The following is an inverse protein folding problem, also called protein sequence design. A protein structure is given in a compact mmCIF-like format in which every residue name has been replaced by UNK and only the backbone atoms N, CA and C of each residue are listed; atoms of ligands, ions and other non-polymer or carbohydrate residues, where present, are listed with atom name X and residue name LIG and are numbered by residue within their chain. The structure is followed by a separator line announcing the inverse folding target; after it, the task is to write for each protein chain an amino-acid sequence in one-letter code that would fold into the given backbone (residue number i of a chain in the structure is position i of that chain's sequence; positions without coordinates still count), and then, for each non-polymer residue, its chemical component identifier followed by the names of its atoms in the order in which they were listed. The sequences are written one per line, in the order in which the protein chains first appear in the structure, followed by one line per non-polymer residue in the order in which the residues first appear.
data_IF_281201995294
#
_entry.id   IF_281201995294
#
_cell.length_a   1.000
_cell.length_b   1.000
_cell.length_c   1.000
_cell.angle_alpha   90.00
_cell.angle_beta   90.00
_cell.angle_gamma   90.00
#
_symmetry.space_group_name_H-M   'P 1'
#
loop_
_entity.id
_entity.type
_entity.pdbx_description
1 polymer ?
#
# COMPACT_ATOMS: atom_id res chain seq x y z
N UNK A 1 -18.72 -13.44 3.71
CA UNK A 1 -17.83 -13.74 4.86
C UNK A 1 -18.08 -12.97 5.82
N UNK A 2 -18.29 -11.53 5.60
CA UNK A 2 -18.28 -9.92 6.73
C UNK A 2 -19.45 -10.34 7.13
N UNK A 3 -20.60 -10.57 6.38
CA UNK A 3 -21.91 -10.51 6.87
C UNK A 3 -22.06 -11.65 7.81
N UNK A 4 -21.22 -13.05 7.86
CA UNK A 4 -21.75 -14.01 8.55
C UNK A 4 -20.61 -13.61 9.46
N UNK A 5 -19.64 -13.17 9.92
CA UNK A 5 -19.23 -12.46 10.46
C UNK A 5 -19.62 -11.71 11.89
N UNK A 6 -20.31 -10.56 10.99
CA UNK A 6 -21.39 -9.80 11.95
C UNK A 6 -22.45 -10.47 12.67
N UNK A 7 -22.85 -11.50 11.95
CA UNK A 7 -24.03 -12.07 12.58
C UNK A 7 -23.47 -13.13 13.30
N UNK A 8 -22.71 -13.52 13.56
CA UNK A 8 -21.67 -14.05 14.73
C UNK A 8 -21.56 -12.75 15.76
N UNK A 9 -21.19 -11.87 15.48
CA UNK A 9 -21.50 -10.94 16.69
C UNK A 9 -22.61 -10.40 16.87
N UNK A 10 -23.35 -10.56 16.30
CA UNK A 10 -25.15 -10.27 16.90
C UNK A 10 -25.46 -11.70 18.08
N UNK A 11 -25.29 -12.88 17.33
CA UNK A 11 -25.44 -13.87 18.33
C UNK A 11 -25.24 -14.42 19.82
N UNK A 12 -23.63 -13.32 19.72
CA UNK A 12 -23.04 -13.62 20.84
C UNK A 12 -21.98 -14.74 20.97
N UNK A 13 -21.69 -14.84 19.32
CA UNK A 13 -20.58 -16.14 19.50
C UNK A 13 -19.23 -15.48 19.12
N UNK A 14 -18.79 -13.69 18.78
CA UNK A 14 -18.00 -13.36 18.74
C UNK A 14 -17.85 -12.16 19.46
N UNK A 15 -17.28 -11.79 20.00
CA UNK A 15 -17.37 -10.43 21.37
C UNK A 15 -17.90 -9.46 19.75
N UNK A 16 -18.59 -8.23 20.79
CA UNK A 16 -18.94 -7.28 20.07
C UNK A 16 -17.90 -6.42 19.90
N UNK A 17 -16.82 -6.08 20.61
CA UNK A 17 -15.29 -5.68 20.40
C UNK A 17 -14.75 -5.94 19.67
N UNK A 18 -14.81 -6.97 18.58
CA UNK A 18 -13.81 -7.24 17.61
C UNK A 18 -14.24 -6.26 16.04
N UNK A 19 -13.18 -5.99 15.80
CA UNK A 19 -13.30 -5.35 14.36
C UNK A 19 -13.21 -6.17 13.12
N UNK A 20 -14.94 -6.32 12.62
CA UNK A 20 -14.30 -7.22 10.83
C UNK A 20 -14.09 -6.38 10.14
N UNK A 21 -12.98 -6.35 9.22
CA UNK A 21 -13.21 -5.86 7.90
C UNK A 21 -12.48 -6.90 6.60
N UNK A 22 -12.30 -6.74 5.17
CA UNK A 22 -12.01 -7.28 4.30
C UNK A 22 -10.40 -5.93 3.86
N UNK A 23 -9.10 -6.91 3.23
CA UNK A 23 -7.69 -6.27 2.80
C UNK A 23 -7.91 -6.68 1.79
N UNK A 24 -7.53 -5.48 0.69
CA UNK A 24 -7.36 -5.37 -0.71
C UNK A 24 -6.43 -4.49 -0.80
N UNK A 25 -6.89 -4.49 -2.30
CA UNK A 25 -6.01 -3.05 -2.98
C UNK A 25 -6.47 -1.90 -3.17
N UNK A 26 -6.08 -0.87 -2.90
CA UNK A 26 -6.74 0.74 -3.40
C UNK A 26 -8.10 0.39 -4.48
N UNK A 27 -7.91 -0.24 -5.40
CA UNK A 27 -8.81 0.01 -6.72
C UNK A 27 -9.94 -0.99 -6.75
N UNK A 28 -9.64 -2.15 -5.64
CA UNK A 28 -10.74 -3.20 -5.48
C UNK A 28 -11.57 -2.09 -3.73
N UNK A 29 -11.19 -1.15 -3.69
CA UNK A 29 -11.94 -0.86 -2.52
C UNK A 29 -12.88 1.00 -3.37
N UNK A 30 -12.38 0.86 -4.46
CA UNK A 30 -13.40 2.05 -5.35
C UNK A 30 -12.37 3.33 -5.59
N UNK A 31 -11.18 2.77 -5.26
CA UNK A 31 -10.07 4.02 -5.54
C UNK A 31 -9.42 4.30 -7.50
N UNK A 32 -9.65 3.02 -7.57
CA UNK A 32 -9.60 2.61 -9.30
C UNK A 32 -10.34 3.11 -9.92
N UNK A 33 -9.93 2.01 -10.55
CA UNK A 33 -10.67 1.87 -12.13
C UNK A 33 -12.77 1.99 -11.88
N UNK A 34 -12.89 2.53 -12.28
CA UNK A 34 -15.06 2.22 -12.23
C UNK A 34 -15.82 1.27 -12.40
N UNK A 35 -15.11 0.49 -13.01
CA UNK A 35 -15.21 -1.31 -13.38
C UNK A 35 -15.70 -1.99 -11.52
N UNK A 36 -14.78 -1.61 -10.63
CA UNK A 36 -14.98 -2.14 -8.93
C UNK A 36 -15.96 -1.42 -8.41
N UNK A 37 -16.70 0.00 -9.16
CA UNK A 37 -17.84 0.60 -8.20
C UNK A 37 -19.50 -0.41 -8.46
N UNK A 38 -19.68 -0.94 -7.96
CA UNK A 38 -20.52 -2.34 -8.06
C UNK A 38 -21.58 -2.50 -6.72
N UNK A 39 -22.97 -2.11 -6.85
CA UNK A 39 -23.54 -2.48 -5.22
C UNK A 39 -23.36 -3.63 -4.44
N UNK A 40 -22.41 -4.63 -5.03
CA UNK A 40 -21.97 -5.21 -4.33
C UNK A 40 -20.53 -4.91 -3.24
N UNK A 41 -19.94 -3.82 -3.84
CA UNK A 41 -18.73 -3.32 -3.41
C UNK A 41 -19.64 -2.12 -1.83
N UNK A 42 -20.70 -1.04 -2.90
CA UNK A 42 -21.33 -0.54 -1.49
C UNK A 42 -21.99 -1.70 -0.42
N UNK A 43 -22.14 -2.72 -0.98
CA UNK A 43 -22.88 -3.82 0.43
C UNK A 43 -21.79 -4.36 1.35
N UNK A 44 -20.30 -3.91 0.85
CA UNK A 44 -19.37 -4.67 1.35
C UNK A 44 -18.98 -3.72 2.43
N UNK A 45 -18.64 -2.58 1.84
CA UNK A 45 -18.10 -1.20 2.62
C UNK A 45 -19.30 -0.94 3.52
N UNK A 46 -20.49 -0.99 3.50
CA UNK A 46 -21.50 -1.02 4.92
C UNK A 46 -21.36 -1.76 5.58
N UNK A 47 -21.20 -3.03 5.47
CA UNK A 47 -21.19 -4.43 6.20
C UNK A 47 -19.62 -4.43 7.02
N UNK A 48 -18.30 -3.82 6.77
CA UNK A 48 -17.22 -3.89 7.84
C UNK A 48 -17.24 -3.05 8.57
N UNK A 49 -16.63 -3.15 9.50
CA UNK A 49 -16.14 -1.93 10.39
C UNK A 49 -15.09 -1.23 10.09
N UNK A 50 -14.79 -1.08 9.20
CA UNK A 50 -13.44 -0.45 8.77
C UNK A 50 -12.68 -1.09 7.29
N UNK A 51 -12.28 0.39 6.31
CA UNK A 51 -12.13 -0.38 5.21
C UNK A 51 -10.31 -0.54 5.29
N UNK A 52 -9.85 -1.80 5.25
CA UNK A 52 -8.34 -2.27 5.11
C UNK A 52 -8.05 -2.29 3.84
N UNK A 53 -6.70 -1.10 3.13
CA UNK A 53 -7.13 -0.64 2.09
C UNK A 53 -4.82 -1.16 1.76
N UNK A 54 -4.53 -1.53 0.77
CA UNK A 54 -3.31 -1.72 -0.14
C UNK A 54 -3.11 -0.84 -0.85
N UNK A 55 -1.86 -0.29 -0.46
CA UNK A 55 -1.26 1.01 -1.29
C UNK A 55 0.48 0.47 -1.74
N UNK A 56 0.90 -0.06 -2.97
CA UNK A 56 2.14 -0.20 -3.01
C UNK A 56 2.76 0.45 -4.05
N UNK A 57 3.06 1.64 -4.39
CA UNK A 57 3.84 2.24 -5.52
C UNK A 57 5.27 1.72 -5.70
N UNK A 58 5.37 0.54 -5.51
CA UNK A 58 6.57 0.31 -4.90
C UNK A 58 6.40 -1.06 -6.74
N UNK A 59 5.05 -1.47 -6.69
CA UNK A 59 5.01 -2.47 -8.04
C UNK A 59 4.69 -1.35 -9.17
N UNK A 60 3.94 -0.51 -9.22
CA UNK A 60 3.51 0.47 -10.09
C UNK A 60 4.72 1.05 -11.08
N UNK A 61 6.24 0.96 -9.96
CA UNK A 61 7.57 1.33 -10.66
C UNK A 61 7.91 0.18 -11.99
N UNK A 62 7.22 -0.77 -12.00
CA UNK A 62 7.84 -1.83 -12.85
C UNK A 62 7.50 -1.36 -13.91
N UNK A 63 5.28 -1.30 -13.76
CA UNK A 63 4.84 -1.21 -14.95
C UNK A 63 5.08 -0.08 -15.60
N UNK A 64 5.24 1.32 -14.85
CA UNK A 64 5.79 2.65 -15.43
C UNK A 64 7.25 2.61 -14.72
N UNK A 65 8.38 3.02 -15.89
CA UNK A 65 9.72 2.90 -15.48
C UNK A 65 9.93 3.88 -15.31
N UNK A 66 9.11 4.97 -16.22
CA UNK A 66 9.34 6.56 -16.86
C UNK A 66 8.87 7.46 -14.94
N UNK A 67 7.88 6.68 -14.81
CA UNK A 67 7.72 7.37 -13.43
C UNK A 67 8.93 7.65 -12.42
N UNK A 68 10.20 6.63 -12.39
CA UNK A 68 11.05 6.75 -11.59
C UNK A 68 12.31 7.45 -12.49
N UNK A 69 12.35 8.40 -13.34
CA UNK A 69 13.07 8.83 -14.21
C UNK A 69 12.82 10.12 -13.40
N UNK A 70 14.50 10.76 -13.68
CA UNK A 70 14.52 12.14 -13.44
C UNK A 70 13.88 13.03 -13.91
N UNK A 71 12.99 13.91 -13.57
CA UNK A 71 12.36 14.97 -14.22
C UNK A 71 13.33 16.24 -14.49
N UNK A 72 12.80 16.92 -15.73
CA UNK A 72 13.52 18.10 -15.73
C UNK A 72 13.84 19.11 -15.14
N UNK A 73 13.38 19.45 -14.39
CA UNK A 73 13.80 20.41 -12.96
C UNK A 73 14.70 19.84 -12.02
N UNK A 74 14.66 18.50 -12.11
CA UNK A 74 15.81 18.14 -10.49
C UNK A 74 17.12 17.17 -11.35
N UNK A 75 17.28 17.05 -13.11
CA UNK A 75 19.00 17.27 -13.61
C UNK A 75 19.94 17.79 -13.20
N UNK A 76 20.10 18.81 -12.54
CA UNK A 76 21.47 19.68 -12.01
C UNK A 76 21.08 19.10 -10.15
N UNK A 77 19.95 18.02 -9.80
CA UNK A 77 20.18 17.95 -8.67
C UNK A 77 21.61 17.16 -8.49
N UNK A 78 21.88 16.87 -6.79
CA UNK A 78 23.24 16.02 -6.25
C UNK A 78 22.21 14.60 -6.45
N UNK A 79 22.85 13.48 -7.03
CA UNK A 79 22.22 11.77 -7.21
C UNK A 79 21.04 11.82 -5.52
N UNK A 80 21.72 12.60 -4.61
CA UNK A 80 20.59 11.69 -2.95
C UNK A 80 19.47 12.48 -3.09
N UNK A 81 19.81 14.17 -3.76
CA UNK A 81 17.95 14.41 -3.63
C UNK A 81 16.98 13.96 -4.82
N UNK A 82 18.28 13.59 -5.89
CA UNK A 82 17.21 13.34 -6.95
C UNK A 82 16.08 12.05 -6.81
N UNK A 83 16.93 10.96 -5.70
CA UNK A 83 16.36 9.81 -4.73
C UNK A 83 15.10 10.16 -3.75
N UNK A 84 15.53 11.48 -3.15
CA UNK A 84 14.69 11.68 -2.31
C UNK A 84 13.60 12.43 -3.01
N UNK A 85 13.29 12.91 -4.13
CA UNK A 85 12.31 13.33 -4.84
C UNK A 85 11.73 12.28 -5.42
N UNK A 86 12.13 11.44 -5.99
CA UNK A 86 11.61 10.21 -6.53
C UNK A 86 10.92 9.78 -5.65
N UNK A 87 11.37 9.05 -4.26
CA UNK A 87 10.92 8.93 -3.34
C UNK A 87 9.48 9.54 -2.30
N UNK A 88 9.88 10.88 -2.55
CA UNK A 88 8.80 11.74 -2.45
C UNK A 88 7.17 11.50 -3.25
N UNK A 89 7.65 11.67 -4.55
CA UNK A 89 6.52 11.22 -5.57
C UNK A 89 6.41 9.78 -5.16
N UNK A 90 6.92 9.08 -4.83
CA UNK A 90 6.04 7.59 -4.16
C UNK A 90 5.19 7.39 -3.20
N UNK A 91 5.21 8.41 -2.31
CA UNK A 91 4.62 8.50 -0.79
C UNK A 91 3.39 9.00 -1.35
N UNK A 92 3.75 10.53 -2.12
CA UNK A 92 2.60 10.72 -2.79
C UNK A 92 1.71 10.28 -3.77
N UNK A 93 2.29 9.51 -4.56
CA UNK A 93 1.24 8.16 -5.11
C UNK A 93 0.65 7.46 -4.30
N UNK A 94 0.94 7.05 -3.19
CA UNK A 94 0.09 6.16 -1.81
C UNK A 94 -1.29 7.33 -1.38
N UNK A 95 -0.29 8.49 -1.23
CA UNK A 95 -1.47 9.31 -0.74
C UNK A 95 -2.73 9.91 -1.80
N UNK A 96 -2.10 9.66 -3.22
CA UNK A 96 -3.34 9.95 -4.12
C UNK A 96 -4.40 8.62 -4.13
N UNK A 97 -3.49 7.21 -4.12
CA UNK A 97 -4.25 6.12 -3.34
C UNK A 97 -5.43 6.44 -2.66
N UNK A 98 -4.86 6.09 -1.25
CA UNK A 98 -5.96 6.50 -0.37
C UNK A 98 -7.05 7.14 -0.61
N UNK A 99 -6.51 8.66 -0.81
CA UNK A 99 -7.08 9.87 -1.23
C UNK A 99 -8.31 8.95 -2.17
N UNK A 100 -7.99 8.55 -2.96
CA UNK A 100 -9.33 8.40 -4.22
C UNK A 100 -10.57 7.20 -3.48
N UNK A 101 -9.91 6.37 -2.46
CA UNK A 101 -10.86 5.55 -1.93
C UNK A 101 -11.73 6.38 -1.03
N UNK A 102 -11.05 7.36 -0.31
CA UNK A 102 -11.72 8.51 0.54
C UNK A 102 -12.92 9.04 -0.25
N UNK A 103 -12.20 9.43 -1.64
CA UNK A 103 -13.30 10.33 -2.27
C UNK A 103 -14.49 9.24 -2.86
N UNK A 104 -14.34 7.94 -3.04
CA UNK A 104 -15.42 7.04 -3.48
C UNK A 104 -16.49 6.84 -2.29
N UNK A 105 -15.65 6.28 -1.00
CA UNK A 105 -17.00 6.24 0.51
C UNK A 105 -17.80 7.41 0.59
N UNK A 106 -17.38 8.67 0.20
CA UNK A 106 -17.83 9.73 0.44
C UNK A 106 -19.00 10.15 -0.19
N UNK A 107 -18.65 9.61 -1.76
CA UNK A 107 -19.76 9.87 -2.93
C UNK A 107 -20.66 8.78 -2.64
N UNK A 108 -20.46 7.76 -1.54
CA UNK A 108 -21.75 6.86 -1.26
C UNK A 108 -22.50 7.52 -0.23
N UNK A 109 -22.03 8.41 0.61
CA UNK A 109 -22.98 8.97 1.86
C UNK A 109 -22.49 8.20 2.75
N UNK A 110 -21.15 7.38 3.07
CA UNK A 110 -20.94 6.28 3.68
C UNK A 110 -19.54 6.60 4.77
N UNK A 111 -19.86 7.08 5.93
CA UNK A 111 -18.93 7.48 6.76
C UNK A 111 -18.35 6.25 7.54
N UNK A 112 -17.05 5.66 7.06
CA UNK A 112 -16.34 4.62 7.68
C UNK A 112 -14.96 4.83 7.59
N UNK A 113 -14.14 4.29 9.19
CA UNK A 113 -12.20 4.13 9.07
C UNK A 113 -11.98 3.57 7.64
N UNK A 114 -10.88 4.28 7.42
CA UNK A 114 -10.06 3.77 6.70
C UNK A 114 -8.73 3.79 6.83
N UNK A 115 -7.67 2.51 7.06
CA UNK A 115 -6.61 2.01 7.10
C UNK A 115 -5.66 1.71 6.22
N UNK A 116 -4.51 2.38 5.94
CA UNK A 116 -3.59 1.66 5.11
C UNK A 116 -3.30 0.04 5.82
N UNK A 117 -3.80 -0.96 5.48
CA UNK A 117 -3.47 -2.33 5.69
C UNK A 117 -2.13 -2.75 5.61
N UNK A 118 -1.60 -2.30 4.15
CA UNK A 118 -0.26 -2.78 3.77
C UNK A 118 0.09 -1.36 2.96
N UNK A 119 1.18 -1.24 3.55
CA UNK A 119 1.92 -0.46 2.46
C UNK A 119 3.99 -0.46 2.85
N UNK A 120 4.63 -0.98 1.51
CA UNK A 120 5.73 -1.15 1.68
C UNK A 120 6.40 -1.19 0.50
N UNK A 121 7.62 -1.29 0.98
CA UNK A 121 9.28 -1.17 -0.48
C UNK A 121 9.85 -2.03 0.21
N UNK A 122 10.40 -2.68 -1.28
CA UNK A 122 11.71 -3.83 -0.98
C UNK A 122 12.51 -3.17 -1.11
N UNK A 123 13.81 -3.51 -0.48
CA UNK A 123 15.10 -3.43 -0.22
C UNK A 123 16.09 -3.71 -1.46
N UNK A 124 15.94 -5.17 -1.67
CA UNK A 124 16.33 -6.16 -2.85
C UNK A 124 15.17 -6.28 -4.13
N UNK A 125 15.43 -6.64 -4.99
CA UNK A 125 14.62 -6.84 -6.56
C UNK A 125 15.50 -7.95 -7.66
N UNK A 126 14.56 -8.72 -8.10
CA UNK A 126 14.77 -9.31 -9.32
C UNK A 126 15.01 -8.61 -10.92
N UNK A 127 15.71 -9.18 -11.69
CA UNK A 127 15.64 -9.04 -12.78
C UNK A 127 14.39 -7.46 -13.49
N UNK A 128 13.47 -7.70 -12.57
CA UNK A 128 12.20 -6.99 -13.64
C UNK A 128 12.61 -5.41 -12.76
N UNK A 129 12.59 -5.56 -11.46
CA UNK A 129 13.01 -4.17 -11.34
C UNK A 129 14.47 -3.54 -11.04
N UNK A 130 14.93 -4.29 -11.38
CA UNK A 130 16.51 -3.78 -11.11
C UNK A 130 17.16 -3.43 -12.16
N UNK A 131 18.23 -3.57 -12.38
CA UNK A 131 19.15 -2.84 -14.23
C UNK A 131 18.17 -2.86 -15.26
N UNK A 132 17.28 -3.97 -15.43
CA UNK A 132 16.53 -3.46 -16.90
C UNK A 132 15.33 -2.63 -16.54
N UNK A 133 14.94 -3.05 -15.23
CA UNK A 133 13.86 -2.38 -14.76
C UNK A 133 13.69 -0.83 -14.36
N UNK A 134 12.70 -0.33 -13.52
CA UNK A 134 12.63 0.55 -12.33
C UNK A 134 14.08 0.84 -11.43
N UNK A 135 14.58 0.04 -10.85
CA UNK A 135 15.82 -0.04 -10.18
C UNK A 135 14.93 0.87 -8.84
N UNK A 136 13.95 -0.06 -8.45
CA UNK A 136 13.57 0.80 -6.92
C UNK A 136 13.68 0.38 -5.85
N UNK A 137 14.27 -0.82 -5.74
CA UNK A 137 14.82 -1.57 -4.51
C UNK A 137 16.21 -0.75 -4.45
N UNK A 138 15.55 -0.50 -2.91
CA UNK A 138 17.07 -0.72 -2.37
C UNK A 138 16.88 -0.30 -1.00
N UNK A 139 17.73 -0.48 0.20
CA UNK A 139 17.74 -0.22 1.61
C UNK A 139 17.30 1.28 1.96
N UNK A 140 18.31 2.51 0.98
CA UNK A 140 17.74 3.73 1.48
C UNK A 140 16.57 4.10 0.76
N UNK A 141 16.40 3.56 -0.13
CA UNK A 141 14.91 3.63 -1.26
C UNK A 141 13.82 3.48 0.02
N UNK A 142 14.03 2.00 0.60
CA UNK A 142 13.24 1.68 1.46
C UNK A 142 12.86 2.73 3.22
N UNK A 143 14.06 2.77 3.03
CA UNK A 143 14.40 4.16 4.40
C UNK A 143 13.46 5.09 4.28
N UNK A 144 13.51 5.47 2.93
CA UNK A 144 13.05 7.09 2.44
C UNK A 144 11.36 6.93 2.59
N UNK A 145 11.15 5.64 1.76
CA UNK A 145 9.50 5.49 1.92
C UNK A 145 9.06 5.38 2.63
N UNK A 146 9.18 4.36 3.92
CA UNK A 146 8.89 4.34 5.55
C UNK A 146 8.70 5.88 6.06
N UNK A 147 9.90 6.37 5.79
CA UNK A 147 9.29 7.22 6.57
C UNK A 147 8.77 8.57 5.68
N UNK A 148 8.53 8.81 5.03
CA UNK A 148 7.65 9.64 4.09
C UNK A 148 5.85 9.19 4.48
N UNK A 149 5.93 8.05 4.22
CA UNK A 149 4.60 7.73 4.40
C UNK A 149 3.96 7.46 6.01
N UNK A 150 5.23 7.18 7.12
CA UNK A 150 4.96 7.10 8.13
C UNK A 150 4.58 8.86 9.03
N UNK A 151 5.49 9.96 8.37
CA UNK A 151 5.44 11.60 8.84
C UNK A 151 3.94 11.98 7.93
N UNK A 152 3.63 10.99 6.72
CA UNK A 152 2.10 11.53 6.43
C UNK A 152 0.86 10.94 7.15
N UNK A 153 1.14 9.79 7.69
CA UNK A 153 -0.01 9.19 8.28
C UNK A 153 -0.26 9.53 9.58
N UNK A 154 1.42 9.63 9.94
CA UNK A 154 0.74 10.58 11.59
C UNK A 154 -0.10 12.05 11.42
N UNK A 155 0.51 12.97 10.48
CA UNK A 155 0.20 13.93 10.07
C UNK A 155 -1.44 14.15 10.07
N UNK A 156 -2.02 13.21 9.86
CA UNK A 156 -3.39 13.02 8.74
C UNK A 156 -4.31 11.78 9.49
N UNK A 157 -3.08 11.29 11.06
CA UNK A 157 -3.97 10.67 12.10
C UNK A 157 -4.50 9.29 10.99
N UNK A 158 -4.05 8.53 10.51
CA UNK A 158 -4.19 7.44 9.46
C UNK A 158 -3.69 6.62 9.66
N UNK A 159 -4.05 5.37 10.37
CA UNK A 159 -3.75 3.86 10.98
C UNK A 159 -2.70 3.46 9.34
N UNK A 160 -1.38 3.21 9.97
CA UNK A 160 -0.77 2.37 8.71
C UNK A 160 0.35 1.37 9.16
N UNK A 161 -0.48 0.21 8.44
CA UNK A 161 0.45 -1.02 8.98
C UNK A 161 2.13 -1.12 7.68
N UNK A 162 2.93 -1.11 7.96
CA UNK A 162 3.91 -0.96 7.38
C UNK A 162 4.30 -2.91 6.68
N UNK A 163 4.45 -2.98 5.44
CA UNK A 163 4.79 -4.38 5.72
C UNK A 163 6.55 -4.31 4.43
N UNK A 164 6.89 -5.38 5.56
CA UNK A 164 6.69 -5.92 6.44
C UNK A 164 7.80 -5.87 7.53
N UNK A 165 7.85 -6.61 8.89
CA UNK A 165 8.79 -6.48 9.95
C UNK A 165 10.26 -6.90 9.87
N UNK A 166 10.14 -8.20 8.97
CA UNK A 166 11.05 -9.17 8.81
C UNK A 166 11.06 -9.38 7.50
N UNK A 167 12.62 -9.51 6.82
CA UNK A 167 12.71 -10.30 5.86
C UNK A 167 11.76 -11.83 5.72
N UNK A 168 11.38 -12.57 4.66
CA UNK A 168 10.49 -13.72 4.58
C UNK A 168 11.04 -14.30 3.44
N UNK A 169 12.78 -15.27 3.94
CA UNK A 169 13.23 -15.73 2.74
C UNK A 169 12.81 -17.13 2.00
N UNK A 170 11.53 -17.80 2.46
CA UNK A 170 10.77 -18.71 2.20
C UNK A 170 9.78 -18.64 0.91
N UNK A 171 9.52 -17.00 0.83
CA UNK A 171 8.70 -16.54 0.11
C UNK A 171 10.20 -16.57 -1.34
N UNK A 172 10.88 -16.63 -1.24
CA UNK A 172 11.92 -17.11 -2.38
C UNK A 172 11.89 -18.56 -3.34
N UNK A 173 11.43 -19.19 -2.36
CA UNK A 173 11.21 -20.40 -3.01
C UNK A 173 10.30 -20.50 -4.33
N UNK A 174 9.24 -19.81 -4.47
CA UNK A 174 8.70 -19.88 -5.53
C UNK A 174 9.40 -18.71 -6.81
N UNK A 175 10.43 -18.06 -6.74
CA UNK A 175 10.97 -16.89 -7.29
C UNK A 175 12.29 -16.10 -6.30
N UNK A 176 13.52 -17.06 -6.55
CA UNK A 176 14.14 -17.49 -6.04
C UNK A 176 15.30 -15.67 -6.42
N UNK A 177 14.63 -14.51 -7.08
CA UNK A 177 15.10 -13.40 -7.83
C UNK A 177 13.63 -11.87 -7.31
N UNK A 178 12.98 -13.10 -6.66
CA UNK A 178 11.77 -11.89 -6.36
C UNK A 178 11.68 -10.65 -5.47
N UNK A 179 11.24 -9.87 -5.14
CA UNK A 179 11.49 -8.69 -4.42
C UNK A 179 10.36 -9.33 -3.01
N UNK A 180 9.73 -9.86 -3.25
CA UNK A 180 8.29 -10.21 -2.43
C UNK A 180 9.11 -10.86 -0.72
N UNK A 181 10.48 -11.64 -0.91
CA UNK A 181 11.49 -12.11 0.24
C UNK A 181 12.01 -10.79 1.04
N UNK A 182 11.97 -9.41 0.56
CA UNK A 182 13.15 -8.39 1.56
C UNK A 182 12.21 -7.00 1.29
N UNK A 183 10.69 -7.49 1.77
CA UNK A 183 10.29 -6.03 2.05
C UNK A 183 10.24 -5.87 3.61
N UNK A 184 10.73 -7.44 4.33
CA UNK A 184 11.89 -7.07 5.81
C UNK A 184 12.39 -5.47 6.09
N UNK A 185 12.10 -4.59 7.18
CA UNK A 185 12.56 -3.53 7.58
C UNK A 185 13.33 -4.26 8.34
N UNK A 186 13.66 -5.55 8.97
CA UNK A 186 14.83 -6.27 9.65
C UNK A 186 15.30 -7.68 8.49
N UNK A 187 16.40 -7.14 7.98
CA UNK A 187 17.31 -8.57 7.50
C UNK A 187 17.25 -9.54 8.74
N UNK A 188 16.95 -10.59 8.61
CA UNK A 188 17.57 -12.22 9.68
C UNK A 188 18.77 -13.17 8.88
N UNK A 189 19.93 -12.35 8.45
CA UNK A 189 20.77 -13.29 7.91
C UNK A 189 22.48 -13.07 8.86
#
# INVERSE_FOLDING_TARGET
WVEYLQKQKELGVLSPDIWITSSDNYESWGGGNKSYHSDGLTQLIEAVDFLSIHTYPFHDSFYNSDYWGVLPEEENFQKRKMIQSTMRRAAELSESQYKAVVNHVNSLQISKPIHIGESGWASSDNVSYGASGSKAADEYKQQLYLTYMREWSDQNKITLFYFEAFDEQWKEDSNKLGSEAHFGLINLN
#
